data_IF_027111345954
#
_entry.id   IF_027111345954
#
_cell.length_a   1.000
_cell.length_b   1.000
_cell.length_c   1.000
_cell.angle_alpha   90.00
_cell.angle_beta   90.00
_cell.angle_gamma   90.00
#
_symmetry.space_group_name_H-M   'P 1'
#
loop_
_entity.id
_entity.type
_entity.pdbx_description
1 polymer ?
#
# COMPACT_ATOMS: atom_id res chain seq x y z
N UNK A 1 -11.65 -12.02 -7.21
CA UNK A 1 -10.56 -11.12 -5.73
C UNK A 1 -11.89 -9.96 -5.35
N UNK A 2 -11.75 -10.31 -3.79
CA UNK A 2 -13.12 -9.16 -3.51
C UNK A 2 -11.74 -8.17 -2.92
N UNK A 3 -13.15 -6.76 -3.47
CA UNK A 3 -12.62 -5.11 -3.06
C UNK A 3 -13.68 -4.66 -2.27
N UNK A 4 -14.03 -5.31 -1.15
CA UNK A 4 -14.94 -4.95 -0.11
C UNK A 4 -14.63 -5.76 1.07
N UNK A 5 -14.05 -4.50 2.32
CA UNK A 5 -14.05 -6.01 3.49
C UNK A 5 -14.97 -5.38 4.69
N UNK A 6 -14.42 -5.74 6.08
CA UNK A 6 -14.98 -5.20 7.05
C UNK A 6 -12.78 -4.85 7.91
N UNK A 7 -13.09 -3.71 8.29
CA UNK A 7 -11.37 -3.32 9.37
C UNK A 7 -12.54 -3.55 10.93
N UNK A 8 -11.96 -4.43 11.41
CA UNK A 8 -12.18 -4.40 13.24
C UNK A 8 -11.81 -3.16 13.73
N UNK A 9 -12.17 -2.77 14.37
CA UNK A 9 -11.85 -1.64 15.32
C UNK A 9 -12.13 -1.67 17.03
N UNK A 10 -11.81 -0.85 17.31
CA UNK A 10 -12.20 -0.73 19.51
C UNK A 10 -11.27 -2.05 20.08
N UNK A 11 -11.82 -1.97 21.40
CA UNK A 11 -11.17 -2.82 22.26
C UNK A 11 -11.71 -4.22 22.32
N UNK A 12 -11.11 -5.33 22.98
CA UNK A 12 -11.31 -6.71 22.64
C UNK A 12 -13.29 -6.77 23.49
N UNK A 13 -13.55 -6.08 24.15
CA UNK A 13 -14.87 -6.10 25.19
C UNK A 13 -16.16 -5.27 24.54
N UNK A 14 -15.35 -4.45 23.16
CA UNK A 14 -16.50 -3.61 22.18
C UNK A 14 -15.81 -3.54 21.04
N UNK A 15 -16.07 -4.72 20.37
CA UNK A 15 -15.77 -4.54 18.98
C UNK A 15 -16.08 -4.37 18.14
N UNK A 16 -16.05 -3.31 17.15
CA UNK A 16 -16.59 -2.63 15.83
C UNK A 16 -16.43 -2.95 14.47
N UNK A 17 -17.12 -3.40 13.71
CA UNK A 17 -17.01 -3.92 12.63
C UNK A 17 -17.48 -2.78 11.92
N UNK A 18 -16.76 -2.06 10.83
CA UNK A 18 -16.92 -0.82 9.71
C UNK A 18 -16.60 -1.46 8.27
N UNK A 19 -17.73 -1.50 7.53
CA UNK A 19 -17.63 -1.80 6.32
C UNK A 19 -15.84 -1.05 5.41
N UNK A 20 -15.38 -1.23 4.97
CA UNK A 20 -14.32 -0.81 3.90
C UNK A 20 -14.43 -1.50 2.49
N UNK A 21 -13.89 -0.44 1.24
CA UNK A 21 -14.09 -0.64 -0.23
C UNK A 21 -12.66 -0.41 -0.42
N UNK A 22 -12.03 -1.84 -0.19
CA UNK A 22 -10.39 -1.34 -1.09
C UNK A 22 -9.95 -0.83 -2.69
N UNK A 23 -11.14 -1.82 -3.21
CA UNK A 23 -11.43 -0.81 -4.62
C UNK A 23 -10.19 -0.92 -5.37
N UNK A 24 -8.70 -1.86 -5.09
CA UNK A 24 -8.05 -2.53 -5.82
C UNK A 24 -8.20 -2.66 -7.11
N UNK A 25 -8.95 -2.68 -7.85
CA UNK A 25 -9.16 -2.87 -9.44
C UNK A 25 -9.94 -1.40 -9.61
N UNK A 26 -10.26 -0.35 -9.14
CA UNK A 26 -10.97 0.48 -9.52
C UNK A 26 -9.98 1.33 -10.89
N UNK A 27 -10.63 2.43 -11.29
CA UNK A 27 -9.91 3.02 -12.27
C UNK A 27 -8.70 4.13 -11.81
N UNK A 28 -7.14 3.81 -12.68
CA UNK A 28 -6.19 4.31 -11.65
C UNK A 28 -5.39 3.60 -10.88
N UNK A 29 -6.35 2.98 -9.93
CA UNK A 29 -5.17 2.82 -8.98
C UNK A 29 -4.16 1.88 -8.91
N UNK A 30 -4.02 1.15 -9.97
CA UNK A 30 -2.63 0.08 -10.05
C UNK A 30 -2.14 1.07 -10.49
N UNK A 31 -2.31 2.52 -11.58
CA UNK A 31 -0.92 3.49 -12.19
C UNK A 31 -0.69 4.47 -10.83
N UNK A 32 -1.40 4.51 -9.77
CA UNK A 32 -0.83 5.41 -8.84
C UNK A 32 -0.26 4.48 -7.78
N UNK A 33 -0.63 3.02 -7.18
CA UNK A 33 0.08 2.37 -6.73
C UNK A 33 1.97 2.12 -7.62
N UNK A 34 1.55 2.12 -9.00
CA UNK A 34 3.13 2.07 -9.69
C UNK A 34 3.43 3.15 -9.42
N UNK A 35 2.86 4.62 -9.47
CA UNK A 35 3.61 5.82 -9.53
C UNK A 35 4.22 6.10 -7.78
N UNK A 36 3.65 5.66 -6.81
CA UNK A 36 3.75 5.74 -5.36
C UNK A 36 4.90 4.97 -5.49
N UNK A 37 5.38 4.12 -5.85
CA UNK A 37 6.60 3.10 -5.84
C UNK A 37 7.88 3.97 -6.53
N UNK A 38 7.30 4.33 -7.61
CA UNK A 38 8.18 5.42 -7.94
C UNK A 38 8.96 6.22 -7.73
N UNK A 39 8.02 7.40 -6.82
CA UNK A 39 8.34 8.44 -5.83
C UNK A 39 9.15 7.89 -4.27
N UNK A 40 9.29 7.13 -4.18
CA UNK A 40 9.75 6.28 -2.87
C UNK A 40 11.17 7.10 -2.94
N UNK A 41 11.66 7.66 -1.56
CA UNK A 41 12.87 7.92 -2.17
C UNK A 41 14.72 7.09 -1.84
N UNK A 42 14.31 5.54 -2.28
CA UNK A 42 15.35 4.84 -2.97
C UNK A 42 15.03 5.06 -4.20
N UNK A 43 14.05 4.92 -4.89
CA UNK A 43 13.79 4.91 -6.41
C UNK A 43 14.07 6.11 -6.62
N UNK A 44 14.26 7.99 -6.03
CA UNK A 44 14.34 8.79 -6.60
C UNK A 44 16.04 8.72 -6.39
N UNK A 45 16.45 8.26 -5.21
CA UNK A 45 18.05 7.99 -4.92
C UNK A 45 18.90 6.90 -6.54
N UNK A 46 18.45 6.37 -6.70
CA UNK A 46 18.77 4.99 -7.54
C UNK A 46 17.32 4.30 -8.48
N UNK A 47 16.68 4.50 -9.71
CA UNK A 47 15.78 3.33 -10.35
C UNK A 47 16.30 2.67 -10.42
N UNK A 48 17.11 2.15 -10.79
CA UNK A 48 17.91 0.95 -11.49
C UNK A 48 18.28 -0.44 -10.25
N UNK A 49 18.11 0.66 -9.32
CA UNK A 49 18.63 -0.14 -7.43
C UNK A 49 17.51 -0.43 -6.72
N UNK A 50 16.12 0.57 -6.92
CA UNK A 50 15.04 0.11 -6.40
C UNK A 50 13.91 -1.02 -7.51
N UNK A 51 14.44 -0.81 -8.52
CA UNK A 51 13.65 -1.70 -9.51
C UNK A 51 14.05 -3.15 -9.37
N UNK A 52 15.26 -3.70 -9.14
CA UNK A 52 16.00 -4.30 -8.85
C UNK A 52 15.34 -5.35 -7.46
N UNK A 53 15.59 -5.00 -6.36
CA UNK A 53 14.31 -4.95 -5.70
C UNK A 53 13.27 -5.36 -5.37
N UNK A 54 12.42 -4.99 -6.37
CA UNK A 54 11.16 -5.35 -6.50
C UNK A 54 10.32 -6.26 -6.64
N UNK A 55 11.25 -6.97 -7.00
CA UNK A 55 10.81 -8.52 -6.74
C UNK A 55 11.36 -9.44 -5.96
N UNK A 56 11.12 -8.54 -4.70
CA UNK A 56 11.22 -9.07 -3.37
C UNK A 56 9.76 -8.27 -2.75
N UNK A 57 8.51 -9.29 -2.11
CA UNK A 57 7.42 -8.92 -1.41
C UNK A 57 7.77 -8.25 -0.09
N UNK A 58 9.00 -8.52 0.80
CA UNK A 58 9.27 -8.26 1.51
C UNK A 58 9.56 -6.24 1.36
N UNK A 59 10.32 -6.15 0.79
CA UNK A 59 10.93 -4.99 -0.13
C UNK A 59 9.86 -4.28 -0.24
N UNK A 60 8.91 -4.59 -1.01
CA UNK A 60 7.61 -3.74 -1.43
C UNK A 60 7.13 -3.20 -0.52
N UNK A 61 6.49 -4.58 0.24
CA UNK A 61 5.86 -4.34 1.70
C UNK A 61 6.61 -2.86 2.74
N UNK A 62 7.32 -2.82 2.52
CA UNK A 62 8.37 -1.87 3.55
C UNK A 62 8.14 -0.62 2.56
N UNK A 63 8.42 -0.59 1.34
CA UNK A 63 8.19 0.61 0.78
C UNK A 63 6.92 1.24 0.82
N UNK A 64 5.73 0.17 0.72
CA UNK A 64 3.86 0.81 0.32
C UNK A 64 3.90 1.40 1.87
N UNK A 65 4.40 0.49 3.45
CA UNK A 65 3.53 0.82 4.32
C UNK A 65 4.79 2.69 4.78
N UNK A 66 5.68 2.54 4.32
CA UNK A 66 6.87 3.93 4.61
C UNK A 66 6.04 5.06 3.51
N UNK A 67 5.37 4.83 2.58
CA UNK A 67 4.91 5.76 2.14
C UNK A 67 3.48 6.39 2.43
N UNK A 68 2.51 5.27 2.86
CA UNK A 68 1.44 5.65 3.35
C UNK A 68 1.69 6.28 4.75
N UNK A 69 2.48 6.27 5.42
CA UNK A 69 2.60 6.80 6.82
C UNK A 69 3.58 8.25 6.48
N UNK A 70 4.15 8.48 5.23
CA UNK A 70 4.54 10.03 5.32
C UNK A 70 3.65 10.74 4.13
N UNK A 71 2.90 9.95 3.45
CA UNK A 71 2.02 10.51 3.16
C UNK A 71 0.66 11.12 3.52
N UNK A 72 0.33 10.39 4.76
CA UNK A 72 -0.67 11.16 5.70
C UNK A 72 -0.44 10.94 7.12
#
# INVERSE_FOLDING_TARGET
MNETGIIFMNTYNSIYSNPWIFGQFEEDIVDICLKLLDQNPKSLRSATGDYERRNDAVYISRVVSRMVRLTF
#
